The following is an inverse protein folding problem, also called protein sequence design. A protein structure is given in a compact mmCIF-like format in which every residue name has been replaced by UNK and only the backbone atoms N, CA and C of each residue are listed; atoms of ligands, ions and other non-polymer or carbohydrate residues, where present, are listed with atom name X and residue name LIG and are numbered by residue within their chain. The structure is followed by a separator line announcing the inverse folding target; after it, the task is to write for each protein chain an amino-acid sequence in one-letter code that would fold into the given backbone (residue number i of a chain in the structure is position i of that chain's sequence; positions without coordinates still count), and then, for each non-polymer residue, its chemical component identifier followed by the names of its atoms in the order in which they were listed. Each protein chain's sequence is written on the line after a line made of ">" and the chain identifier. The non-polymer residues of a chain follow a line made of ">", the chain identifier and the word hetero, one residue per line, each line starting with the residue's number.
data_IF_977043528667
#
_entry.id   IF_977043528667
#
_cell.length_a   1.000
_cell.length_b   1.000
_cell.length_c   1.000
_cell.angle_alpha   90.00
_cell.angle_beta   90.00
_cell.angle_gamma   90.00
#
_symmetry.space_group_name_H-M   'P 1'
#
loop_
_entity.id
_entity.type
_entity.pdbx_description
1 polymer ?
#
# COMPACT_ATOMS: atom_id res chain seq x y z
N UNK A 1 9.71 -27.95 3.73
CA UNK A 1 8.29 -27.14 3.17
C UNK A 1 8.05 -28.13 4.26
N UNK A 2 6.45 -28.34 4.67
CA UNK A 2 6.00 -29.30 5.44
C UNK A 2 5.56 -30.78 4.63
N UNK A 3 5.74 -32.04 4.82
CA UNK A 3 5.23 -32.98 4.10
C UNK A 3 4.08 -33.14 3.90
N UNK A 4 3.09 -32.88 4.78
CA UNK A 4 1.59 -33.52 5.05
C UNK A 4 1.13 -32.42 3.95
N UNK A 5 1.75 -31.04 3.91
CA UNK A 5 0.81 -30.07 2.81
C UNK A 5 1.67 -30.39 1.38
N UNK A 6 2.55 -30.74 1.25
CA UNK A 6 2.88 -31.61 -0.15
C UNK A 6 2.37 -32.51 -0.75
N UNK A 7 1.97 -33.86 0.23
CA UNK A 7 0.81 -34.82 -0.06
C UNK A 7 -0.59 -34.05 -0.53
N UNK A 8 -1.05 -32.92 0.96
CA UNK A 8 -2.25 -32.35 0.18
C UNK A 8 -2.12 -31.48 -0.94
N UNK A 9 -1.20 -31.26 -1.56
CA UNK A 9 -0.97 -30.40 -2.54
C UNK A 9 -1.15 -31.70 -4.00
N UNK A 10 -1.07 -32.44 -3.48
CA UNK A 10 -0.86 -34.10 -4.66
C UNK A 10 0.17 -34.48 -5.13
N UNK A 11 1.09 -33.80 -4.32
CA UNK A 11 2.92 -34.82 -5.00
C UNK A 11 2.24 -36.18 -4.10
N UNK A 12 3.44 -36.99 -4.64
CA UNK A 12 3.57 -38.47 -4.58
C UNK A 12 5.12 -38.39 -4.29
N UNK A 13 5.92 -37.72 -4.56
CA UNK A 13 7.32 -37.81 -4.16
C UNK A 13 7.68 -36.60 -2.87
N UNK A 14 8.21 -36.72 -2.24
CA UNK A 14 8.88 -35.44 -0.98
C UNK A 14 10.05 -35.17 -1.57
N UNK A 15 9.61 -33.42 -1.95
CA UNK A 15 10.42 -32.28 -2.49
C UNK A 15 11.19 -32.02 -1.41
N UNK A 16 12.12 -31.82 -1.15
CA UNK A 16 13.46 -30.51 -0.44
C UNK A 16 13.73 -29.52 -0.73
N UNK A 17 13.40 -28.43 0.04
CA UNK A 17 13.40 -27.16 -0.42
C UNK A 17 11.84 -26.12 -0.43
N UNK A 18 12.31 -25.14 -0.65
CA UNK A 18 10.74 -24.42 -0.81
C UNK A 18 10.28 -24.46 -1.82
N UNK A 19 8.66 -24.53 -1.83
CA UNK A 19 8.46 -24.71 -3.21
C UNK A 19 8.46 -23.52 -4.29
N UNK A 20 8.85 -22.42 -4.01
CA UNK A 20 8.50 -20.87 -4.51
C UNK A 20 9.37 -20.17 -4.20
N UNK A 21 10.20 -18.66 -4.34
CA UNK A 21 10.39 -18.33 -3.98
C UNK A 21 9.35 -16.87 -3.50
N UNK A 22 9.90 -16.68 -2.07
CA UNK A 22 9.16 -15.61 -1.15
C UNK A 22 8.81 -14.40 -1.92
N UNK A 23 9.43 -14.07 -3.44
CA UNK A 23 8.86 -12.77 -4.16
C UNK A 23 7.83 -13.41 -5.70
N UNK A 24 7.70 -14.66 -5.51
CA UNK A 24 7.07 -15.32 -6.61
C UNK A 24 5.53 -14.64 -6.99
N UNK A 25 5.14 -14.92 -5.81
CA UNK A 25 3.55 -14.38 -5.60
C UNK A 25 3.69 -12.49 -6.35
N UNK A 26 4.55 -11.88 -5.80
CA UNK A 26 4.74 -10.66 -6.41
C UNK A 26 4.99 -10.40 -7.61
N UNK A 27 6.46 -11.25 -8.06
CA UNK A 27 6.03 -11.19 -9.59
C UNK A 27 5.35 -11.64 -10.18
N UNK A 28 4.41 -13.02 -10.04
CA UNK A 28 3.45 -13.35 -10.91
C UNK A 28 2.39 -12.27 -10.73
N UNK A 29 1.73 -11.69 -9.91
CA UNK A 29 1.30 -10.28 -10.03
C UNK A 29 1.48 -8.95 -10.81
N UNK A 30 2.88 -8.77 -10.89
CA UNK A 30 3.30 -7.97 -11.85
C UNK A 30 2.90 -8.10 -13.16
N UNK A 31 3.43 -9.56 -13.25
CA UNK A 31 3.78 -10.07 -14.75
C UNK A 31 2.13 -10.02 -15.46
N UNK A 32 0.96 -10.61 -14.50
CA UNK A 32 -0.45 -10.43 -14.78
C UNK A 32 -1.16 -9.24 -15.26
N UNK A 33 -0.45 -8.42 -14.66
CA UNK A 33 -1.32 -7.38 -14.28
C UNK A 33 -2.99 -6.92 -14.14
N UNK A 34 -3.18 -6.02 -13.69
CA UNK A 34 -5.03 -5.76 -13.85
C UNK A 34 -5.72 -6.90 -14.81
N UNK A 35 -5.51 -6.99 -16.10
CA UNK A 35 -5.96 -7.59 -16.80
C UNK A 35 -6.45 -9.19 -16.87
N UNK A 36 -4.78 -9.63 -16.41
CA UNK A 36 -4.59 -10.93 -15.95
C UNK A 36 -5.75 -11.45 -14.70
N UNK A 37 -5.71 -10.20 -13.42
CA UNK A 37 -6.28 -11.01 -12.37
C UNK A 37 -7.74 -10.77 -12.76
N UNK A 38 -8.41 -9.75 -13.51
CA UNK A 38 -9.88 -9.87 -13.91
C UNK A 38 -10.11 -11.29 -14.22
N UNK A 39 -9.26 -11.81 -15.52
CA UNK A 39 -8.95 -13.52 -16.33
C UNK A 39 -9.65 -14.11 -15.28
N UNK A 40 -8.82 -14.40 -14.14
CA UNK A 40 -8.82 -14.96 -13.18
C UNK A 40 -10.11 -14.78 -12.07
N UNK A 41 -10.37 -13.65 -12.20
CA UNK A 41 -11.99 -13.53 -11.36
C UNK A 41 -12.86 -13.99 -12.00
N UNK A 42 -12.93 -13.41 -13.10
CA UNK A 42 -13.82 -13.47 -14.14
C UNK A 42 -14.19 -15.63 -14.45
N UNK A 43 -13.07 -16.30 -14.40
CA UNK A 43 -12.87 -18.18 -14.53
C UNK A 43 -13.12 -18.73 -13.37
N UNK A 44 -13.50 -18.12 -11.88
CA UNK A 44 -13.80 -18.06 -10.96
C UNK A 44 -15.26 -17.58 -10.28
N UNK A 45 -16.04 -16.66 -11.33
CA UNK A 45 -17.66 -16.54 -10.69
C UNK A 45 -18.13 -17.01 -12.38
N UNK A 46 -17.24 -18.00 -13.14
CA UNK A 46 -17.77 -18.64 -14.30
C UNK A 46 -17.89 -20.50 -13.64
N UNK A 47 -16.94 -20.69 -12.73
CA UNK A 47 -16.78 -22.06 -12.50
C UNK A 47 -17.58 -22.17 -11.21
N UNK A 48 -17.99 -21.34 -10.00
CA UNK A 48 -19.13 -21.24 -9.18
C UNK A 48 -20.62 -20.49 -9.75
N UNK A 49 -20.76 -20.67 -11.11
CA UNK A 49 -22.13 -20.48 -11.81
C UNK A 49 -23.20 -20.41 -10.73
N UNK A 50 -24.16 -20.86 -10.52
CA UNK A 50 -25.63 -20.59 -9.74
C UNK A 50 -25.37 -19.77 -8.78
N UNK A 51 -24.42 -19.98 -7.75
CA UNK A 51 -24.10 -20.07 -6.49
C UNK A 51 -24.08 -18.58 -6.12
N UNK A 52 -23.43 -17.96 -7.20
CA UNK A 52 -23.45 -16.21 -6.79
C UNK A 52 -24.80 -15.72 -7.04
N UNK A 53 -25.74 -16.38 -7.30
CA UNK A 53 -27.70 -16.08 -6.76
C UNK A 53 -27.70 -16.17 -5.49
N UNK A 54 -26.92 -16.41 -4.34
CA UNK A 54 -27.68 -17.00 -2.93
C UNK A 54 -27.62 -15.38 -2.35
N UNK A 55 -28.95 -15.32 -1.65
CA UNK A 55 -29.07 -14.25 -1.48
C UNK A 55 -28.25 -14.26 0.09
N UNK A 56 -27.57 -14.73 0.44
CA UNK A 56 -26.70 -15.26 1.93
C UNK A 56 -25.19 -14.57 1.44
N UNK A 57 -25.30 -14.20 0.83
CA UNK A 57 -23.84 -13.59 0.40
C UNK A 57 -23.06 -12.83 1.63
N UNK A 58 -22.12 -14.43 2.03
CA UNK A 58 -21.17 -13.65 3.27
C UNK A 58 -19.90 -13.73 2.55
N UNK A 59 -19.31 -12.19 2.45
CA UNK A 59 -18.32 -11.40 1.91
C UNK A 59 -17.43 -11.60 3.01
N UNK A 60 -16.63 -12.64 3.37
CA UNK A 60 -15.09 -12.84 3.98
C UNK A 60 -14.19 -11.78 3.66
N UNK A 61 -14.36 -10.50 4.22
CA UNK A 61 -13.46 -9.75 3.75
C UNK A 61 -12.26 -9.65 4.31
N UNK A 62 -11.57 -10.62 4.77
CA UNK A 62 -10.42 -11.11 5.50
C UNK A 62 -9.32 -11.60 4.44
N UNK A 63 -9.25 -12.34 3.40
CA UNK A 63 -8.96 -12.85 2.65
C UNK A 63 -7.81 -11.68 2.18
N UNK A 64 -8.30 -10.88 1.67
CA UNK A 64 -6.93 -9.59 0.98
C UNK A 64 -7.12 -8.40 1.93
N UNK A 65 -5.67 -7.69 1.99
CA UNK A 65 -5.59 -6.78 2.27
C UNK A 65 -5.94 -5.66 0.83
N UNK A 66 -7.01 -4.76 1.28
CA UNK A 66 -7.16 -3.91 0.33
C UNK A 66 -5.85 -2.91 0.07
N UNK A 67 -5.64 -2.43 -1.17
CA UNK A 67 -4.53 -1.64 -1.19
C UNK A 67 -4.95 -0.10 -1.07
N UNK A 68 -5.33 -0.26 0.23
CA UNK A 68 -6.22 1.23 0.80
C UNK A 68 -5.90 1.52 2.21
N UNK A 69 -5.43 2.97 1.76
CA UNK A 69 -4.77 3.21 3.42
C UNK A 69 -5.98 4.66 3.79
N UNK A 70 -6.05 4.42 5.06
CA UNK A 70 -6.93 5.02 5.19
C UNK A 70 -6.72 6.80 4.78
N UNK A 71 -7.05 7.64 5.02
CA UNK A 71 -7.14 9.17 4.45
C UNK A 71 -6.06 9.73 5.57
N UNK A 72 -6.50 9.48 6.56
CA UNK A 72 -6.04 9.79 8.05
C UNK A 72 -4.40 9.04 8.52
N UNK A 73 -4.25 8.23 7.69
CA UNK A 73 -2.92 7.51 7.62
C UNK A 73 -1.84 8.03 7.47
N UNK A 74 -0.57 8.48 8.17
CA UNK A 74 0.86 9.00 8.31
C UNK A 74 1.49 8.38 6.92
N UNK A 75 1.12 6.93 6.62
CA UNK A 75 1.53 6.16 5.25
C UNK A 75 1.24 7.11 4.20
N UNK A 76 0.38 7.67 4.47
CA UNK A 76 -0.06 8.47 3.12
C UNK A 76 0.78 9.75 3.06
N UNK A 77 1.27 10.24 3.93
CA UNK A 77 1.64 11.53 3.85
C UNK A 77 3.53 11.37 3.69
N UNK A 78 3.71 10.01 4.38
CA UNK A 78 5.30 9.78 4.03
C UNK A 78 4.94 9.36 2.07
N UNK A 79 4.34 8.51 1.81
CA UNK A 79 4.00 8.18 0.44
C UNK A 79 3.90 9.48 -0.56
N UNK A 80 3.55 10.73 -0.01
CA UNK A 80 3.37 12.32 -0.61
C UNK A 80 4.84 12.48 -0.94
N UNK A 81 5.49 12.69 0.28
CA UNK A 81 7.01 12.71 0.75
C UNK A 81 8.07 12.28 -0.16
N UNK A 82 7.72 10.87 -0.35
CA UNK A 82 8.40 9.92 -1.16
C UNK A 82 8.64 10.37 -2.47
N UNK A 83 7.24 10.42 -3.16
CA UNK A 83 7.11 10.69 -4.55
C UNK A 83 7.62 11.98 -4.87
N UNK A 84 7.06 13.30 -3.78
CA UNK A 84 7.99 14.43 -4.11
C UNK A 84 9.36 14.80 -4.44
N UNK A 85 10.01 13.68 -3.96
CA UNK A 85 11.50 13.46 -3.94
C UNK A 85 11.92 12.70 -5.23
N UNK A 86 10.77 11.78 -5.85
CA UNK A 86 10.91 11.04 -6.76
C UNK A 86 10.27 12.18 -8.01
N UNK A 87 10.01 12.84 -7.89
CA UNK A 87 9.96 13.65 -9.45
C UNK A 87 11.47 14.88 -9.47
N UNK A 88 12.15 14.89 -8.65
CA UNK A 88 13.29 14.79 -8.80
C UNK A 88 13.34 16.72 -8.99
N UNK A 89 12.91 17.32 -8.10
CA UNK A 89 12.90 18.42 -6.95
C UNK A 89 14.21 18.26 -6.43
N UNK A 90 15.41 18.75 -6.25
CA UNK A 90 15.83 18.76 -5.14
C UNK A 90 15.35 19.87 -4.01
N UNK A 91 15.35 19.25 -2.70
CA UNK A 91 14.48 19.82 -1.95
C UNK A 91 14.97 21.03 -0.87
N UNK A 92 14.50 22.09 -0.60
CA UNK A 92 15.86 22.67 0.37
C UNK A 92 16.19 22.44 1.31
N UNK A 93 15.81 21.07 1.88
CA UNK A 93 16.12 20.56 3.28
C UNK A 93 15.47 18.81 2.68
N UNK A 94 16.52 17.99 3.20
CA UNK A 94 16.26 16.46 2.93
C UNK A 94 15.72 15.86 4.10
N UNK A 95 14.23 15.60 4.25
CA UNK A 95 13.56 14.58 4.87
C UNK A 95 13.25 13.38 5.02
N UNK A 96 14.35 12.05 4.14
CA UNK A 96 14.51 10.98 4.20
C UNK A 96 14.44 10.35 5.66
N UNK A 97 15.29 10.77 6.44
CA UNK A 97 15.63 10.12 7.46
C UNK A 97 14.06 10.50 8.76
N UNK A 98 14.01 12.19 8.75
CA UNK A 98 12.69 11.99 9.45
C UNK A 98 11.59 11.98 9.22
N UNK A 99 11.06 11.34 8.04
CA UNK A 99 9.77 11.17 7.65
C UNK A 99 9.38 9.47 8.37
N UNK A 100 10.43 8.62 7.58
CA UNK A 100 10.73 7.33 8.33
C UNK A 100 10.74 7.53 10.16
N UNK A 101 11.36 8.06 10.61
CA UNK A 101 11.14 8.39 12.11
C UNK A 101 9.71 8.66 12.62
N UNK A 102 9.35 9.81 11.96
CA UNK A 102 7.85 10.02 12.31
C UNK A 102 6.85 8.92 12.24
N UNK A 103 6.88 8.10 10.69
CA UNK A 103 5.96 7.08 10.71
C UNK A 103 6.33 5.87 12.04
N UNK A 104 7.42 5.61 12.39
CA UNK A 104 7.83 4.74 13.98
C UNK A 104 7.34 5.32 15.47
N UNK A 105 7.22 6.67 14.82
CA UNK A 105 7.23 7.45 16.51
C UNK A 105 4.98 7.56 16.58
N UNK A 106 4.37 6.90 15.62
CA UNK A 106 2.92 7.11 15.13
C UNK A 106 2.18 5.71 15.81
N UNK A 107 3.22 4.70 15.80
CA UNK A 107 2.90 3.61 16.34
C UNK A 107 2.90 3.23 17.41
N UNK A 108 1.30 2.24 17.41
CA UNK A 108 0.65 2.27 18.97
C UNK A 108 0.02 3.51 19.68
N UNK A 109 -0.46 4.56 18.84
CA UNK A 109 -0.98 5.89 19.41
C UNK A 109 -1.72 5.92 20.03
N UNK A 110 -2.42 4.67 20.30
CA UNK A 110 -3.55 4.75 21.34
C UNK A 110 -2.82 4.47 22.82
N UNK A 111 -2.01 3.79 23.15
CA UNK A 111 -1.52 3.98 24.42
C UNK A 111 -0.96 5.44 25.06
N UNK A 112 -1.38 5.32 26.39
CA UNK A 112 -1.88 7.02 26.90
C UNK A 112 0.04 7.37 27.41
N UNK A 113 0.91 6.50 27.31
CA UNK A 113 2.29 7.15 27.09
C UNK A 113 2.35 8.04 26.39
N UNK A 114 2.45 7.05 24.93
CA UNK A 114 2.34 7.23 23.43
C UNK A 114 2.02 8.24 22.69
N UNK A 115 0.56 8.76 22.99
CA UNK A 115 -0.92 9.48 22.65
C UNK A 115 0.08 10.75 21.88
N UNK A 116 0.54 11.24 23.30
CA UNK A 116 0.85 12.41 22.91
C UNK A 116 2.27 12.64 21.55
N UNK A 117 3.00 11.54 21.80
CA UNK A 117 4.19 11.56 21.08
C UNK A 117 3.76 11.18 19.39
N UNK A 118 2.49 10.30 19.36
CA UNK A 118 2.12 10.07 18.35
C UNK A 118 1.41 11.04 17.86
N UNK A 119 0.30 11.69 18.32
CA UNK A 119 -0.44 12.94 17.63
C UNK A 119 1.18 13.98 16.84
N UNK A 120 1.79 14.34 18.38
CA UNK A 120 2.86 15.36 17.48
C UNK A 120 3.44 14.80 16.66
N UNK A 121 3.97 13.42 16.04
CA UNK A 121 4.73 13.26 14.97
C UNK A 121 3.48 12.95 13.80
N UNK A 122 2.34 12.75 14.11
CA UNK A 122 0.93 13.02 13.18
C UNK A 122 0.97 14.62 11.90
N UNK A 123 1.17 15.37 13.12
CA UNK A 123 1.25 16.73 12.62
C UNK A 123 2.27 17.21 12.31
N UNK A 124 3.43 16.98 12.31
CA UNK A 124 4.40 17.15 11.92
C UNK A 124 5.23 16.51 10.70
N UNK A 125 4.82 15.07 10.38
CA UNK A 125 4.52 14.46 9.16
C UNK A 125 3.60 15.21 8.14
N UNK A 126 2.48 15.92 8.50
CA UNK A 126 1.72 16.38 7.32
C UNK A 126 2.33 17.76 7.27
N UNK A 127 2.40 18.21 8.22
CA UNK A 127 3.27 19.65 8.05
C UNK A 127 4.66 19.18 6.88
N UNK A 128 5.38 18.37 7.10
CA UNK A 128 6.31 18.38 5.96
C UNK A 128 5.84 17.56 4.48
N UNK A 129 5.00 17.23 4.58
CA UNK A 129 4.29 16.71 3.26
C UNK A 129 3.37 17.61 2.11
N UNK A 130 3.04 18.80 3.36
CA UNK A 130 2.50 20.07 2.71
C UNK A 130 3.52 21.15 2.35
N UNK A 131 4.42 21.23 2.93
CA UNK A 131 5.61 22.07 2.64
C UNK A 131 6.08 21.83 1.28
N UNK A 132 6.51 20.39 1.29
CA UNK A 132 7.49 19.57 0.03
C UNK A 132 6.08 19.93 -1.24
N UNK A 133 4.96 19.78 -1.19
CA UNK A 133 3.50 19.96 -2.23
C UNK A 133 4.01 21.96 -2.47
N UNK A 134 3.88 22.14 -1.67
CA UNK A 134 4.05 23.75 -1.92
C UNK A 134 4.92 24.43 -2.95
N UNK A 135 6.45 23.55 -2.79
CA UNK A 135 7.53 23.61 -3.05
C UNK A 135 7.74 23.05 -4.53
N UNK A 136 7.02 22.30 -4.68
CA UNK A 136 6.79 21.70 -5.81
C UNK A 136 5.90 21.97 -7.08
N UNK A 137 4.48 23.07 -6.16
CA UNK A 137 3.93 24.04 -6.82
C UNK A 137 4.66 25.26 -7.20
N UNK A 138 5.57 25.41 -6.71
CA UNK A 138 6.49 26.57 -7.47
C UNK A 138 7.45 26.18 -8.07
N UNK A 139 8.56 25.08 -7.84
CA UNK A 139 9.21 24.91 -8.65
C UNK A 139 8.91 24.41 -10.36
N UNK A 140 8.20 23.55 -9.97
CA UNK A 140 7.34 22.77 -11.77
C UNK A 140 6.54 23.70 -12.57
N UNK A 141 6.92 23.84 -13.83
CA UNK A 141 6.24 24.53 -14.51
C UNK A 141 4.75 23.79 -14.80
N UNK A 142 4.13 24.93 -15.73
CA UNK A 142 2.41 24.73 -15.37
C UNK A 142 2.01 23.51 -16.07
N UNK A 143 2.20 22.22 -15.84
CA UNK A 143 1.21 21.52 -16.85
C UNK A 143 2.06 19.70 -16.26
N UNK A 144 2.75 19.44 -15.83
CA UNK A 144 3.48 17.93 -15.90
C UNK A 144 2.83 17.32 -14.36
N UNK A 145 2.69 17.76 -13.56
CA UNK A 145 1.65 17.02 -12.71
C UNK A 145 0.66 17.28 -11.76
N UNK A 146 -0.30 18.11 -12.94
CA UNK A 146 -1.00 18.51 -12.28
C UNK A 146 -2.71 17.59 -11.64
N UNK A 147 -2.66 16.53 -12.03
CA UNK A 147 -3.19 15.55 -11.95
C UNK A 147 -3.14 15.02 -10.31
N UNK A 148 -1.42 14.89 -10.11
CA UNK A 148 -0.70 13.97 -8.71
C UNK A 148 -0.97 15.54 -7.55
N UNK A 149 -0.93 16.82 -8.15
CA UNK A 149 -1.03 17.22 -7.11
C UNK A 149 -2.14 17.99 -6.64
N UNK A 150 -3.30 17.30 -7.35
CA UNK A 150 -4.58 17.31 -6.62
C UNK A 150 -5.17 16.51 -5.72
N UNK A 151 -4.53 15.40 -5.96
CA UNK A 151 -4.63 13.92 -5.29
C UNK A 151 -3.68 14.51 -4.12
N UNK A 152 -2.74 15.15 -3.82
CA UNK A 152 -2.55 15.15 -2.65
C UNK A 152 -3.10 16.46 -1.74
N UNK A 153 -3.63 17.59 -2.31
CA UNK A 153 -4.31 18.48 -2.10
C UNK A 153 -5.71 17.79 -1.46
N UNK A 154 -5.82 16.74 -1.83
CA UNK A 154 -7.36 16.11 -1.37
C UNK A 154 -6.63 14.57 -0.14
N UNK A 155 -5.39 14.35 0.54
CA UNK A 155 -5.09 13.92 1.20
C UNK A 155 -4.52 14.35 1.96
N UNK A 156 -4.09 15.65 1.80
CA UNK A 156 -3.49 17.37 2.96
C UNK A 156 -4.90 17.40 3.47
N UNK A 157 -5.98 17.72 2.67
CA UNK A 157 -6.85 18.57 3.90
C UNK A 157 -7.77 17.75 4.77
#
# INVERSE_FOLDING_TARGET
>A
MNVYFQYFGGMVLQQWGSPCAASDLVHFRQRIGEKGVERIFKHSIDRHGKDGQDPNVSIDTTAQEKNITYPTDTKLHKKIIDKCVKIGIVPRRSYKRTSKQLVRDTHNGTHPKRRKKASAAKRKIKTIAGRLVRELERKLPNGSCATELEIFKKVLA
#
